data_IF_928981000666
#
_entry.id   IF_928981000666
#
_cell.length_a   1.000
_cell.length_b   1.000
_cell.length_c   1.000
_cell.angle_alpha   90.00
_cell.angle_beta   90.00
_cell.angle_gamma   90.00
#
_symmetry.space_group_name_H-M   'P 1'
#
loop_
_entity.id
_entity.type
_entity.pdbx_description
1 polymer ?
#
# COMPACT_ATOMS: atom_id res chain seq x y z
N UNK A 1 -4.41 -1.48 9.62
CA UNK A 1 -4.57 -2.38 9.71
C UNK A 1 -5.39 -3.02 9.05
N UNK A 2 -5.24 -4.44 8.28
CA UNK A 2 -5.62 -4.98 6.53
C UNK A 2 -6.94 -5.93 7.07
N UNK A 3 -7.26 -5.76 6.25
CA UNK A 3 -8.56 -6.59 5.67
C UNK A 3 -8.85 -7.38 4.36
N UNK A 4 -9.48 -8.25 4.38
CA UNK A 4 -9.35 -9.22 2.49
C UNK A 4 -10.94 -9.20 2.42
N UNK A 5 -11.51 -9.30 1.55
CA UNK A 5 -12.95 -8.79 0.88
C UNK A 5 -12.90 -9.77 -0.54
N UNK A 6 -13.63 -9.22 -1.42
CA UNK A 6 -14.29 -10.06 -2.66
C UNK A 6 -12.78 -9.92 -3.91
N UNK A 7 -11.94 -9.12 -3.91
CA UNK A 7 -11.06 -8.74 -4.48
C UNK A 7 -9.83 -9.45 -4.39
N UNK A 8 -8.73 -9.72 -5.20
CA UNK A 8 -7.31 -10.06 -5.13
C UNK A 8 -6.22 -8.58 -4.29
N UNK A 9 -5.88 -9.46 -3.16
CA UNK A 9 -4.92 -8.95 -1.87
C UNK A 9 -6.20 -8.42 -0.86
N UNK A 10 -5.71 -7.94 0.12
CA UNK A 10 -6.19 -7.00 0.72
C UNK A 10 -6.58 -5.57 0.56
N UNK A 11 -6.90 -4.47 1.93
CA UNK A 11 -6.61 -3.54 1.86
C UNK A 11 -5.97 -2.92 3.21
N UNK A 12 -5.17 -2.06 3.41
CA UNK A 12 -4.74 -1.37 4.53
C UNK A 12 -4.55 -0.13 4.50
N UNK A 13 -5.49 -0.10 6.33
CA UNK A 13 -5.89 1.61 6.45
C UNK A 13 -4.83 1.86 7.65
N UNK A 14 -4.46 3.25 8.05
CA UNK A 14 -3.80 3.54 8.88
C UNK A 14 -4.24 4.95 9.91
N UNK A 15 -4.43 5.64 10.91
CA UNK A 15 -5.19 6.31 11.20
C UNK A 15 -3.92 7.25 11.75
N UNK A 16 -3.61 8.73 10.72
CA UNK A 16 -2.17 9.25 11.44
C UNK A 16 -2.63 10.71 12.46
N UNK A 17 -1.95 11.01 13.32
CA UNK A 17 -2.30 11.94 14.36
C UNK A 17 -2.79 13.34 13.70
N UNK A 18 -2.57 13.60 12.51
CA UNK A 18 -2.98 14.62 11.72
C UNK A 18 -4.51 14.58 11.09
N UNK A 19 -5.43 13.37 11.70
CA UNK A 19 -6.86 13.11 11.54
C UNK A 19 -6.87 12.55 9.95
N UNK A 20 -7.55 12.47 9.72
CA UNK A 20 -7.87 11.07 8.47
C UNK A 20 -7.52 9.58 8.70
N UNK A 21 -7.56 9.19 7.15
CA UNK A 21 -6.71 7.76 7.33
C UNK A 21 -5.65 7.52 6.06
N UNK A 22 -4.85 6.88 5.98
CA UNK A 22 -4.71 6.49 4.54
C UNK A 22 -5.46 4.97 4.41
N UNK A 23 -5.42 4.91 3.44
CA UNK A 23 -6.18 3.70 2.45
C UNK A 23 -4.69 2.93 1.44
N UNK A 24 -4.13 1.90 1.84
CA UNK A 24 -2.62 1.25 0.96
C UNK A 24 -3.39 0.18 0.38
N UNK A 25 -4.47 -0.24 -1.49
CA UNK A 25 -4.59 -1.13 -2.00
C UNK A 25 -5.03 -1.15 -3.43
N UNK A 26 -4.68 -2.55 -3.97
CA UNK A 26 -4.58 -3.83 -3.36
C UNK A 26 -3.09 -4.29 -2.65
N UNK A 27 -3.18 -4.65 -1.67
CA UNK A 27 -1.97 -4.92 -1.36
C UNK A 27 -1.68 -6.39 -1.43
N UNK A 28 -0.71 -7.46 -2.32
CA UNK A 28 -0.49 -8.86 -1.57
C UNK A 28 0.97 -9.03 -0.61
N UNK A 29 1.14 -9.96 -0.57
CA UNK A 29 1.94 -11.05 0.06
C UNK A 29 3.07 -10.13 0.65
N UNK A 30 3.50 -9.41 -0.17
CA UNK A 30 4.80 -8.68 -0.28
C UNK A 30 4.67 -7.43 0.54
N UNK A 31 3.43 -6.55 -0.09
CA UNK A 31 3.25 -5.31 1.20
C UNK A 31 2.62 -5.58 2.15
N UNK A 32 2.48 -7.22 2.42
CA UNK A 32 1.78 -6.80 3.98
C UNK A 32 2.54 -7.60 4.59
N UNK A 33 3.90 -8.02 4.44
CA UNK A 33 5.21 -8.54 4.68
C UNK A 33 5.93 -7.10 5.06
N UNK A 34 6.42 -6.51 4.28
CA UNK A 34 6.93 -5.18 4.85
C UNK A 34 5.96 -4.40 6.08
N UNK A 35 5.05 -4.45 6.14
CA UNK A 35 4.06 -3.45 7.01
C UNK A 35 4.23 -4.43 8.50
N UNK A 36 4.69 -5.86 8.35
CA UNK A 36 4.47 -6.72 9.38
C UNK A 36 3.30 -7.12 9.55
N UNK A 37 2.10 -7.20 8.77
CA UNK A 37 1.57 -7.68 8.52
C UNK A 37 0.58 -9.10 8.41
N UNK A 38 -0.45 -9.85 8.86
CA UNK A 38 -0.79 -11.43 8.30
C UNK A 38 -1.38 -11.31 7.43
N UNK A 39 -0.97 -12.54 6.01
CA UNK A 39 -0.81 -12.60 5.11
C UNK A 39 -2.38 -12.90 4.76
N UNK A 40 -2.85 -13.90 5.60
CA UNK A 40 -4.41 -14.74 5.36
C UNK A 40 -5.26 -14.32 6.52
N UNK A 41 -4.91 -13.21 7.20
CA UNK A 41 -6.02 -13.30 8.69
C UNK A 41 -6.00 -11.69 8.43
N UNK A 42 -7.90 -11.46 8.86
CA UNK A 42 -7.97 -9.77 8.95
C UNK A 42 -6.97 -9.42 10.24
N UNK A 43 -6.18 -8.27 10.17
CA UNK A 43 -5.58 -7.82 11.20
C UNK A 43 -6.73 -6.61 11.68
N UNK A 44 -6.75 -6.65 13.31
CA UNK A 44 -7.78 -5.97 13.67
C UNK A 44 -6.73 -4.51 14.30
N UNK A 45 -7.36 -3.10 14.64
CA UNK A 45 -7.25 -2.38 15.13
C UNK A 45 -6.26 -2.15 16.52
N UNK A 46 -5.25 -1.74 16.67
CA UNK A 46 -3.97 -1.90 17.64
C UNK A 46 -5.76 -0.93 18.75
N UNK A 47 -5.55 -1.80 20.07
CA UNK A 47 -6.88 -1.02 20.82
C UNK A 47 -6.03 0.06 21.62
N UNK A 48 -6.47 0.90 21.85
CA UNK A 48 -5.97 2.14 22.29
C UNK A 48 -5.93 1.88 24.35
N UNK A 49 -5.74 0.56 24.55
CA UNK A 49 -5.15 0.79 26.01
C UNK A 49 -4.22 1.67 26.38
N UNK A 50 -3.21 1.94 25.99
CA UNK A 50 -1.96 3.19 25.88
C UNK A 50 -1.94 3.48 25.08
N UNK A 51 -2.60 5.11 24.88
CA UNK A 51 -3.07 6.06 24.18
C UNK A 51 -1.75 6.81 23.60
N UNK A 52 -0.86 6.47 24.06
CA UNK A 52 0.60 7.24 23.68
C UNK A 52 1.27 6.61 22.87
N UNK A 53 1.67 5.14 23.37
CA UNK A 53 2.30 3.98 22.55
C UNK A 53 1.78 3.57 21.53
N UNK A 54 0.90 3.76 21.12
CA UNK A 54 -0.85 3.41 20.53
C UNK A 54 -0.51 4.13 18.87
N UNK A 55 -0.41 5.78 19.54
CA UNK A 55 -0.03 6.88 18.43
C UNK A 55 1.02 6.76 17.74
N UNK A 56 2.32 6.27 18.37
CA UNK A 56 3.73 6.38 18.09
C UNK A 56 3.61 5.01 16.66
N UNK A 57 3.03 4.08 17.85
CA UNK A 57 3.19 2.81 16.59
C UNK A 57 1.99 3.08 15.44
N UNK A 58 0.82 3.63 15.09
CA UNK A 58 0.31 3.86 14.59
C UNK A 58 0.80 5.12 13.20
N UNK A 59 1.57 5.79 13.85
CA UNK A 59 2.52 6.82 12.94
C UNK A 59 3.24 6.34 12.16
N UNK A 60 4.01 5.12 12.52
CA UNK A 60 4.84 4.63 12.00
C UNK A 60 4.33 3.30 11.07
N UNK A 61 3.29 2.76 11.42
CA UNK A 61 2.47 2.43 10.36
C UNK A 61 2.21 3.30 8.99
N UNK A 62 1.58 4.50 9.54
CA UNK A 62 0.91 5.31 8.61
C UNK A 62 2.22 5.58 7.86
N UNK A 63 3.76 5.98 8.60
CA UNK A 63 4.70 6.35 7.59
C UNK A 63 5.30 4.97 6.74
N UNK A 64 5.12 3.77 6.76
CA UNK A 64 5.51 2.18 6.04
C UNK A 64 3.95 2.25 5.00
N UNK A 65 3.63 2.71 5.23
CA UNK A 65 2.27 2.85 4.32
C UNK A 65 2.28 4.28 3.00
N UNK A 66 2.63 5.02 3.30
CA UNK A 66 2.80 5.96 2.63
C UNK A 66 4.08 5.76 1.69
N UNK A 67 5.34 4.52 2.54
CA UNK A 67 6.35 4.30 1.86
C UNK A 67 5.77 3.76 0.02
N UNK A 68 4.61 3.02 0.68
CA UNK A 68 4.43 2.10 -0.04
C UNK A 68 2.89 2.72 -0.99
N UNK A 69 3.02 4.32 -1.20
CA UNK A 69 1.68 5.26 -2.15
C UNK A 69 0.70 5.05 -1.75
N UNK A 70 0.34 4.87 -0.12
CA UNK A 70 -1.18 5.06 0.48
C UNK A 70 -1.57 6.25 0.46
N UNK A 71 -2.73 6.35 0.26
CA UNK A 71 -3.96 7.79 -0.27
C UNK A 71 -4.38 7.93 1.11
N UNK A 72 -4.22 9.30 1.44
CA UNK A 72 -4.80 9.88 2.56
C UNK A 72 -6.08 10.13 1.77
N UNK A 73 -7.21 10.06 2.93
CA UNK A 73 -8.35 10.65 3.09
C UNK A 73 -8.85 11.30 4.32
N UNK A 74 -9.79 12.53 3.59
CA UNK A 74 -10.17 13.25 4.79
C UNK A 74 -11.28 12.31 5.82
N UNK A 75 -12.12 11.54 5.01
CA UNK A 75 -12.79 11.01 5.77
C UNK A 75 -13.50 9.93 4.78
N UNK A 76 -14.11 8.79 5.38
CA UNK A 76 -14.91 7.39 4.81
C UNK A 76 -15.82 7.95 3.76
N UNK A 77 -16.45 9.15 3.64
CA UNK A 77 -17.77 9.33 2.92
C UNK A 77 -16.31 10.04 1.36
N UNK A 78 -15.86 10.88 1.41
CA UNK A 78 -14.81 11.65 0.20
C UNK A 78 -14.19 9.43 0.04
N UNK A 79 -13.66 8.78 0.46
CA UNK A 79 -13.61 7.75 -0.23
C UNK A 79 -14.41 6.55 -0.82
N UNK A 80 -15.11 6.27 0.43
CA UNK A 80 -16.33 6.02 -0.27
C UNK A 80 -16.84 6.87 -2.04
N UNK A 81 -17.00 8.06 -1.98
CA UNK A 81 -17.10 8.86 -3.13
C UNK A 81 -16.88 8.29 -4.39
N UNK A 82 -15.18 8.48 -4.31
CA UNK A 82 -14.04 7.71 -5.01
C UNK A 82 -13.74 6.63 -5.22
N UNK A 83 -15.02 5.92 -4.77
CA UNK A 83 -14.69 4.26 -4.87
C UNK A 83 -15.62 4.18 -5.82
N UNK A 84 -16.94 4.63 -5.86
CA UNK A 84 -18.24 4.89 -6.42
C UNK A 84 -17.93 5.32 -7.87
N UNK A 85 -17.16 6.91 -8.08
CA UNK A 85 -16.94 7.25 -9.24
C UNK A 85 -15.70 7.80 -8.86
N UNK A 86 -14.82 7.46 -9.61
CA UNK A 86 -13.20 7.69 -9.46
C UNK A 86 -13.26 8.93 -10.40
N UNK A 87 -12.27 10.00 -9.86
CA UNK A 87 -12.12 11.57 -10.35
C UNK A 87 -11.25 11.47 -11.68
N UNK A 88 -10.37 10.16 -11.27
CA UNK A 88 -9.97 10.04 -13.28
C UNK A 88 -8.93 8.96 -13.56
N UNK A 89 -9.03 8.00 -14.58
CA UNK A 89 -8.61 6.83 -15.05
C UNK A 89 -7.39 7.43 -15.74
N UNK A 90 -6.82 8.20 -15.69
CA UNK A 90 -5.85 9.31 -16.10
C UNK A 90 -4.49 8.44 -14.92
N UNK A 91 -4.21 8.06 -13.78
CA UNK A 91 -3.89 7.93 -12.77
C UNK A 91 -2.65 7.11 -13.14
N UNK A 92 -1.40 7.59 -12.29
CA UNK A 92 -0.29 7.09 -12.53
C UNK A 92 -0.02 5.15 -11.49
N UNK A 93 0.21 4.54 -12.41
CA UNK A 93 0.40 2.85 -11.65
C UNK A 93 1.67 3.13 -11.00
N UNK A 94 1.71 3.04 -9.96
CA UNK A 94 2.60 3.30 -8.85
C UNK A 94 3.32 2.18 -7.97
N UNK A 95 3.91 1.66 -7.94
CA UNK A 95 5.36 0.48 -7.88
C UNK A 95 6.19 0.57 -6.89
N UNK A 96 6.29 0.36 -5.52
CA UNK A 96 7.56 0.61 -5.05
C UNK A 96 8.24 -0.50 -4.36
N UNK A 97 9.57 -0.91 -4.42
CA UNK A 97 10.33 -1.61 -3.48
C UNK A 97 11.22 -1.05 -2.87
N UNK A 98 11.91 -1.22 -1.74
CA UNK A 98 12.57 -1.30 -0.72
C UNK A 98 13.54 -2.37 -0.19
N UNK A 99 14.68 -2.29 -0.75
CA UNK A 99 15.71 -3.34 -0.45
C UNK A 99 16.20 -3.32 0.98
N UNK A 100 16.63 -4.07 1.51
CA UNK A 100 17.16 -3.77 2.61
C UNK A 100 18.22 -2.83 3.15
N UNK A 101 19.78 -3.01 2.01
CA UNK A 101 20.44 -1.80 1.77
C UNK A 101 20.37 -0.57 1.57
N UNK A 102 19.03 -0.29 1.89
CA UNK A 102 18.66 1.22 1.42
C UNK A 102 18.60 1.40 0.09
N UNK A 103 17.68 2.35 -0.15
CA UNK A 103 17.11 3.07 -1.17
C UNK A 103 16.15 2.75 -1.64
N UNK A 104 15.43 3.14 -2.81
CA UNK A 104 14.13 2.61 -3.43
C UNK A 104 14.20 2.62 -4.61
N UNK A 105 13.15 1.13 -5.39
CA UNK A 105 12.91 1.36 -6.88
C UNK A 105 11.39 2.02 -6.88
N UNK A 106 11.65 2.38 -8.33
CA UNK A 106 10.12 3.10 -8.74
C UNK A 106 9.51 2.53 -9.47
N UNK A 107 8.72 1.91 -10.19
CA UNK A 107 7.77 1.99 -10.90
C UNK A 107 6.50 3.15 -10.99
N UNK A 108 6.49 4.21 -11.71
CA UNK A 108 5.69 5.05 -12.19
C UNK A 108 5.50 5.62 -13.59
N UNK A 109 4.12 4.60 -13.67
CA UNK A 109 4.13 4.43 -15.36
C UNK A 109 2.33 4.81 -15.51
N UNK A 110 2.11 5.55 -17.08
CA UNK A 110 0.49 5.32 -17.08
C UNK A 110 -0.05 3.75 -17.12
N UNK A 111 -1.07 3.91 -17.48
CA UNK A 111 -2.00 2.31 -16.63
C UNK A 111 -1.90 1.89 -18.25
N UNK A 112 -1.92 2.61 -19.25
CA UNK A 112 -1.45 1.63 -20.64
C UNK A 112 0.21 1.66 -21.16
N UNK A 113 1.01 2.30 -21.01
CA UNK A 113 2.10 1.57 -20.57
C UNK A 113 2.56 0.37 -19.84
N UNK A 114 2.05 0.38 -18.23
CA UNK A 114 1.81 -0.40 -16.72
C UNK A 114 1.47 -1.96 -17.92
N UNK A 115 0.14 -1.87 -18.86
CA UNK A 115 -0.37 -3.28 -20.01
C UNK A 115 0.85 -3.35 -20.56
N UNK A 116 0.97 -2.64 -21.46
CA UNK A 116 2.41 -2.76 -22.56
C UNK A 116 3.42 -3.73 -22.10
N UNK A 117 4.04 -3.26 -20.76
CA UNK A 117 5.51 -3.92 -20.39
C UNK A 117 4.91 -5.16 -19.19
N UNK A 118 3.45 -5.17 -19.36
CA UNK A 118 2.83 -6.63 -18.44
C UNK A 118 3.83 -6.05 -16.87
N UNK A 119 3.51 -4.73 -16.46
CA UNK A 119 3.81 -4.76 -15.02
C UNK A 119 3.20 -5.21 -14.25
N UNK A 120 2.04 -6.09 -13.87
CA UNK A 120 1.43 -6.93 -12.99
C UNK A 120 2.33 -8.39 -12.35
N UNK A 121 3.56 -8.71 -13.38
CA UNK A 121 4.15 -9.46 -12.69
C UNK A 121 5.07 -9.23 -11.78
N UNK A 122 4.80 -8.16 -11.17
CA UNK A 122 5.53 -7.23 -10.20
C UNK A 122 4.79 -8.18 -8.92
N UNK A 123 3.33 -8.39 -8.91
CA UNK A 123 3.13 -9.21 -7.85
C UNK A 123 3.30 -10.71 -7.56
N UNK A 124 3.99 -11.16 -8.16
CA UNK A 124 4.57 -12.35 -8.03
C UNK A 124 6.02 -12.87 -7.00
N UNK A 125 6.15 -11.45 -6.95
CA UNK A 125 7.49 -11.42 -6.29
C UNK A 125 7.48 -11.92 -4.67
N UNK A 126 8.02 -12.98 -4.12
CA UNK A 126 7.75 -13.37 -2.91
C UNK A 126 8.40 -12.14 -1.23
N UNK A 127 9.21 -11.09 -1.66
CA UNK A 127 9.63 -10.63 -1.08
C UNK A 127 10.35 -9.19 -1.86
N UNK A 128 10.55 -7.83 -0.84
CA UNK A 128 10.57 -6.63 -1.47
C UNK A 128 11.80 -6.85 -2.15
N UNK A 129 12.89 -7.26 -2.32
CA UNK A 129 14.01 -7.44 -2.74
C UNK A 129 13.94 -8.21 -4.15
N UNK A 130 13.15 -9.03 -4.43
CA UNK A 130 12.43 -9.39 -5.86
C UNK A 130 11.99 -8.60 -6.61
N UNK A 131 10.97 -7.85 -5.46
CA UNK A 131 10.11 -6.97 -6.25
C UNK A 131 11.38 -5.83 -6.62
N UNK A 132 12.07 -5.44 -6.17
CA UNK A 132 13.30 -4.01 -6.25
C UNK A 132 13.57 -5.10 -8.13
N UNK A 133 14.17 -6.26 -7.95
CA UNK A 133 14.34 -6.73 -9.41
C UNK A 133 13.59 -6.12 -10.78
N UNK A 134 11.86 -6.56 -10.33
CA UNK A 134 11.47 -6.98 -11.50
C UNK A 134 10.85 -5.27 -11.92
N UNK A 135 11.37 -4.39 -10.70
CA UNK A 135 10.81 -2.58 -11.18
C UNK A 135 11.92 -2.66 -11.74
N UNK A 136 13.26 -2.86 -11.83
CA UNK A 136 14.62 -2.60 -12.31
C UNK A 136 14.46 -2.97 -13.76
N UNK A 137 13.93 -4.40 -14.01
CA UNK A 137 13.81 -5.11 -15.28
C UNK A 137 13.09 -4.63 -16.37
N UNK A 138 12.09 -3.79 -15.42
CA UNK A 138 10.59 -2.93 -15.91
C UNK A 138 11.10 -1.09 -16.34
N UNK A 139 12.35 -1.30 -16.11
CA UNK A 139 13.00 0.43 -15.92
C UNK A 139 12.60 1.38 -15.19
N UNK A 140 11.79 1.11 -13.64
CA UNK A 140 11.93 1.79 -12.61
C UNK A 140 13.26 1.64 -11.72
#
# INVERSE_FOLDING_TARGET
RSEFARGPGGFVRGWPSKGGFYVLGPCFGVELEFLGLDRFHNTPRPSISNPTAAADEEEMHCNKMRQLGATWWKNEYEYMKNAIEPESTDGIVLTVGWPAGGGVWVLAVPPIRARVIGAAIIHNAYNMEERCKVIEQLGG
#
